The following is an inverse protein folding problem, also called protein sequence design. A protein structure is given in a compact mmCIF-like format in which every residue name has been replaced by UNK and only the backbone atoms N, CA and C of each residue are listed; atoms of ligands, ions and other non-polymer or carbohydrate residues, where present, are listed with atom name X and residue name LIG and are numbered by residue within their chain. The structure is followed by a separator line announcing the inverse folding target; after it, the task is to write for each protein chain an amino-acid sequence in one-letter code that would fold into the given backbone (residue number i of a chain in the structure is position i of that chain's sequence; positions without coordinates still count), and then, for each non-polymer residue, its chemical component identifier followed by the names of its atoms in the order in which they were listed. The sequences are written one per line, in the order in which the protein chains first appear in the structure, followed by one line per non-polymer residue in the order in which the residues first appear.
data_IF_556213300058
#
_entry.id   IF_556213300058
#
_cell.length_a   1.000
_cell.length_b   1.000
_cell.length_c   1.000
_cell.angle_alpha   90.00
_cell.angle_beta   90.00
_cell.angle_gamma   90.00
#
_symmetry.space_group_name_H-M   'P 1'
#
loop_
_entity.id
_entity.type
_entity.pdbx_description
1 polymer ?
#
# COMPACT_ATOMS: atom_id res chain seq x y z
N UNK A 1 7.55 -7.69 0.04
CA UNK A 1 6.69 -6.62 -1.01
C UNK A 1 6.05 -6.93 -1.57
N UNK A 2 4.80 -6.48 -1.35
CA UNK A 2 3.72 -6.87 -2.56
C UNK A 2 2.48 -6.14 -2.80
N UNK A 3 2.54 -5.90 -4.33
CA UNK A 3 1.63 -5.29 -4.69
C UNK A 3 0.42 -4.64 -4.57
N UNK A 4 0.21 -3.78 -4.11
CA UNK A 4 -1.52 -3.46 -4.63
C UNK A 4 -2.11 -1.44 -4.69
N UNK A 5 -3.37 -1.45 -4.51
CA UNK A 5 -3.53 -0.55 -4.90
C UNK A 5 -4.46 0.01 -4.13
N UNK A 6 -4.21 1.10 -3.68
CA UNK A 6 -4.86 1.73 -2.50
C UNK A 6 -6.60 2.01 -3.39
N UNK A 7 -7.46 1.66 -2.21
CA UNK A 7 -9.01 1.99 -2.81
C UNK A 7 -9.73 2.51 -2.02
N UNK A 8 -9.45 2.98 -0.58
CA UNK A 8 -10.50 3.54 0.16
C UNK A 8 -9.01 4.24 1.62
N UNK A 9 -9.56 4.52 2.07
CA UNK A 9 -9.06 4.45 3.61
C UNK A 9 -10.14 4.29 4.71
N UNK A 10 -9.26 3.69 5.55
CA UNK A 10 -9.96 3.21 7.25
C UNK A 10 -9.75 4.49 8.22
N UNK A 11 -11.33 4.36 8.80
CA UNK A 11 -11.25 5.88 9.90
C UNK A 11 -11.89 4.84 11.21
N UNK A 12 -11.19 4.92 12.34
CA UNK A 12 -11.02 4.73 13.61
C UNK A 12 -11.52 5.58 14.81
N UNK A 13 -12.53 5.56 15.39
CA UNK A 13 -12.67 6.70 16.67
C UNK A 13 -12.09 6.36 17.92
N UNK A 14 -11.79 4.88 17.72
CA UNK A 14 -11.25 3.98 19.14
C UNK A 14 -9.86 3.23 18.48
N UNK A 15 -8.89 3.33 19.20
CA UNK A 15 -7.59 2.75 19.03
C UNK A 15 -6.83 3.03 19.91
N UNK A 16 -5.45 1.91 19.86
CA UNK A 16 -4.50 1.46 20.82
C UNK A 16 -3.85 2.87 20.83
N UNK A 17 -3.35 3.76 21.92
CA UNK A 17 -2.49 5.00 21.63
C UNK A 17 -1.05 4.97 20.59
N UNK A 18 -0.88 3.61 20.60
CA UNK A 18 0.56 3.63 19.68
C UNK A 18 0.21 4.44 18.32
N UNK A 19 -1.12 3.94 17.98
CA UNK A 19 -1.70 3.64 16.64
C UNK A 19 -2.08 5.07 15.98
N UNK A 20 -2.58 6.17 17.41
CA UNK A 20 -3.00 7.60 17.06
C UNK A 20 -2.15 8.37 16.05
N UNK A 21 -2.84 9.34 15.23
CA UNK A 21 -2.49 10.11 14.29
C UNK A 21 -1.86 8.78 12.99
N UNK A 22 -1.95 7.76 12.63
CA UNK A 22 -1.20 7.10 12.10
C UNK A 22 -2.43 6.90 11.29
N UNK A 23 -2.19 7.34 9.47
CA UNK A 23 -3.04 6.60 8.31
C UNK A 23 -3.28 5.66 8.30
N UNK A 24 -4.49 4.83 7.79
CA UNK A 24 -4.80 3.74 7.85
C UNK A 24 -5.15 3.63 5.87
N UNK A 25 -4.96 2.72 5.38
CA UNK A 25 -5.68 2.92 4.03
C UNK A 25 -6.13 1.04 3.42
N UNK A 26 -7.10 1.26 3.39
CA UNK A 26 -7.37 -0.14 2.68
C UNK A 26 -6.97 -0.03 1.05
N UNK A 27 -6.32 -1.52 1.11
CA UNK A 27 -6.08 -1.89 0.13
C UNK A 27 -6.23 -3.20 -0.89
N UNK A 28 -6.28 -2.85 -2.17
CA UNK A 28 -6.62 -4.39 -2.80
C UNK A 28 -5.24 -5.21 -3.68
N UNK A 29 -4.89 -5.94 -3.45
CA UNK A 29 -3.74 -6.95 -4.16
C UNK A 29 -4.22 -7.23 -5.74
N UNK A 30 -3.12 -7.07 -6.56
CA UNK A 30 -3.15 -6.28 -7.69
C UNK A 30 -2.30 -7.85 -8.45
N UNK A 31 -2.58 -8.34 -9.81
CA UNK A 31 -1.96 -9.15 -10.30
C UNK A 31 -0.87 -7.80 -11.00
N UNK A 32 0.48 -8.41 -10.89
CA UNK A 32 1.58 -7.38 -11.76
C UNK A 32 1.25 -7.61 -12.99
N UNK A 33 0.44 -8.44 -14.14
CA UNK A 33 0.89 -8.99 -15.31
C UNK A 33 -0.13 -7.67 -15.99
N UNK A 34 -1.57 -7.85 -15.03
CA UNK A 34 -3.10 -7.13 -15.48
C UNK A 34 -3.38 -6.07 -15.03
N UNK A 35 -2.73 -5.60 -13.94
CA UNK A 35 -2.55 -4.46 -12.80
C UNK A 35 -4.28 -4.52 -12.71
N UNK A 36 -5.08 -6.14 -12.49
CA UNK A 36 -6.06 -6.11 -12.00
C UNK A 36 -6.36 -6.64 -10.80
N UNK A 37 -7.39 -6.30 -9.79
CA UNK A 37 -7.79 -6.52 -8.38
C UNK A 37 -7.61 -7.90 -8.24
N UNK A 38 -7.52 -8.46 -7.36
CA UNK A 38 -7.58 -10.22 -6.91
C UNK A 38 -8.66 -10.29 -6.36
N UNK A 39 -9.59 -9.48 -5.43
CA UNK A 39 -10.26 -9.66 -4.81
C UNK A 39 -9.51 -9.72 -3.26
N UNK A 40 -8.80 -9.24 -3.15
CA UNK A 40 -7.75 -9.72 -1.90
C UNK A 40 -7.46 -8.26 -1.34
N UNK A 41 -8.20 -7.78 -0.10
CA UNK A 41 -8.11 -7.03 0.55
C UNK A 41 -7.51 -6.70 2.13
N UNK A 42 -6.72 -5.73 2.40
CA UNK A 42 -6.38 -5.56 3.72
C UNK A 42 -6.24 -4.18 4.05
N UNK A 43 -5.92 -3.94 5.08
CA UNK A 43 -5.31 -2.66 6.39
C UNK A 43 -4.02 -2.51 6.02
N UNK A 44 -3.57 -1.19 5.66
CA UNK A 44 -2.06 -1.04 6.09
C UNK A 44 -1.98 0.70 6.28
N UNK A 45 -0.79 0.62 7.38
CA UNK A 45 -0.49 1.79 7.82
C UNK A 45 0.54 2.40 6.52
N UNK A 46 0.05 3.64 6.26
CA UNK A 46 0.64 4.64 5.47
C UNK A 46 2.15 5.54 6.13
N UNK A 47 3.24 4.89 5.25
CA UNK A 47 4.65 5.52 5.82
C UNK A 47 4.83 7.06 4.64
N UNK A 48 4.16 6.93 3.60
CA UNK A 48 4.76 7.72 2.41
C UNK A 48 4.08 8.45 1.88
N UNK A 49 2.90 8.35 2.48
CA UNK A 49 1.42 10.12 2.11
C UNK A 49 0.62 9.24 0.96
N UNK A 50 0.90 7.68 0.53
CA UNK A 50 -0.04 7.55 -0.30
C UNK A 50 -1.76 8.07 -0.83
N UNK A 51 -2.22 8.18 -1.68
CA UNK A 51 -3.50 8.83 -2.01
C UNK A 51 -4.41 7.66 -2.74
N UNK A 52 -5.81 7.79 -2.82
CA UNK A 52 -6.41 7.34 -3.81
C UNK A 52 -6.05 7.01 -5.16
N UNK A 53 -6.66 5.52 -5.35
CA UNK A 53 -5.99 5.04 -6.70
C UNK A 53 -4.84 4.88 -6.89
N UNK A 54 -3.61 5.11 -6.00
CA UNK A 54 -2.21 4.98 -5.75
C UNK A 54 -1.70 3.59 -6.20
N UNK A 55 -0.83 3.04 -7.06
CA UNK A 55 -0.01 1.71 -6.79
C UNK A 55 0.74 1.86 -5.61
N UNK A 56 0.79 1.13 -5.25
CA UNK A 56 1.78 0.80 -3.92
C UNK A 56 2.29 -0.21 -3.86
N UNK A 57 3.19 -0.60 -2.67
CA UNK A 57 3.96 -1.89 -2.53
C UNK A 57 4.08 -1.85 -1.06
N UNK A 58 4.00 -2.72 -0.34
CA UNK A 58 3.96 -2.98 1.04
C UNK A 58 4.51 -4.27 1.46
N UNK A 59 5.09 -4.21 3.15
CA UNK A 59 5.75 -5.41 3.57
C UNK A 59 4.61 -5.52 5.19
N UNK A 60 5.08 -6.90 5.01
CA UNK A 60 4.38 -7.96 6.10
C UNK A 60 5.04 -8.17 7.24
N UNK A 61 3.96 -8.48 8.33
CA UNK A 61 5.20 -9.44 9.27
C UNK A 61 5.72 -8.30 10.44
N UNK A 62 6.89 -8.82 10.33
CA UNK A 62 7.91 -7.63 11.40
C UNK A 62 8.31 -6.60 10.97
N UNK A 63 8.47 -6.71 9.12
CA UNK A 63 9.67 -6.06 8.70
C UNK A 63 8.16 -4.54 8.37
N UNK A 64 6.70 -4.43 8.67
CA UNK A 64 6.04 -3.72 8.66
C UNK A 64 6.62 -2.69 10.03
N UNK A 65 7.16 -2.95 10.71
CA UNK A 65 7.87 -2.20 11.84
C UNK A 65 8.88 -1.73 11.95
N UNK A 66 9.29 -1.38 10.50
CA UNK A 66 10.98 -0.81 10.37
C UNK A 66 11.17 0.26 9.86
N UNK A 67 9.89 0.93 9.70
CA UNK A 67 9.84 2.31 8.98
C UNK A 67 9.91 3.50 10.07
N UNK A 68 10.38 4.55 9.91
CA UNK A 68 9.91 5.60 10.98
C UNK A 68 9.07 5.93 11.56
N UNK A 69 8.03 5.82 10.20
CA UNK A 69 6.16 5.96 11.20
C UNK A 69 6.12 4.77 11.98
N UNK A 70 6.02 3.59 11.79
CA UNK A 70 5.73 2.44 12.11
C UNK A 70 6.62 1.87 13.73
N UNK A 71 8.11 2.23 13.77
CA UNK A 71 8.59 1.69 14.60
C UNK A 71 8.33 1.70 16.17
N UNK A 72 8.26 0.57 16.35
CA UNK A 72 7.67 0.83 18.12
C UNK A 72 6.02 0.36 17.87
N UNK A 73 5.27 -0.02 16.85
CA UNK A 73 4.19 0.53 17.07
C UNK A 73 3.75 -1.08 16.62
N UNK A 74 2.43 -1.75 16.79
CA UNK A 74 2.08 -2.49 16.34
C UNK A 74 1.65 -2.89 15.17
N UNK A 75 2.26 -2.87 14.14
CA UNK A 75 1.96 -2.81 12.51
C UNK A 75 2.24 -4.22 12.23
N UNK A 76 1.37 -4.72 11.16
CA UNK A 76 1.53 -5.73 10.42
C UNK A 76 1.83 -5.92 9.20
N UNK A 77 1.22 -4.86 8.32
CA UNK A 77 1.05 -4.50 6.75
C UNK A 77 1.40 -2.59 6.92
N UNK A 78 2.96 -2.34 6.29
CA UNK A 78 3.09 -0.81 6.02
C UNK A 78 3.01 -0.91 4.66
N UNK A 79 2.59 0.23 4.37
CA UNK A 79 2.75 0.75 2.82
C UNK A 79 4.12 1.55 2.76
N UNK A 80 5.32 1.02 1.94
CA UNK A 80 6.67 1.93 1.98
C UNK A 80 7.12 2.52 0.67
N UNK A 81 6.25 2.67 0.12
CA UNK A 81 6.70 2.69 -1.58
C UNK A 81 5.73 3.06 -2.13
N UNK A 82 5.24 4.56 -3.07
CA UNK A 82 4.43 4.83 -4.09
C UNK A 82 5.02 4.38 -5.69
N UNK A 83 4.37 3.78 -6.35
CA UNK A 83 5.13 2.90 -7.66
C UNK A 83 4.52 3.83 -8.90
N UNK A 84 5.90 3.95 -9.30
CA UNK A 84 5.77 5.08 -10.74
C UNK A 84 5.69 4.38 -12.30
N UNK A 85 6.20 2.96 -12.19
CA UNK A 85 5.92 2.83 -13.25
C UNK A 85 6.64 0.90 -12.77
N UNK A 86 5.71 0.21 -13.51
CA UNK A 86 5.81 -0.89 -13.78
C UNK A 86 5.86 -1.48 -15.02
N UNK A 87 7.34 -2.38 -15.48
CA UNK A 87 7.53 -3.30 -16.74
C UNK A 87 7.47 -4.64 -16.01
N UNK A 88 6.59 -5.87 -17.18
CA UNK A 88 6.64 -7.01 -17.07
C UNK A 88 6.43 -7.33 -18.20
N UNK A 89 7.22 -8.12 -18.52
CA UNK A 89 7.75 -9.32 -19.72
C UNK A 89 7.98 -8.20 -20.98
N UNK A 90 8.67 -7.41 -20.84
CA UNK A 90 9.51 -6.08 -22.10
C UNK A 90 7.82 -5.25 -22.51
N UNK A 91 6.95 -5.07 -21.39
CA UNK A 91 6.36 -4.14 -21.65
C UNK A 91 5.79 -3.21 -20.69
N UNK A 92 5.36 -2.51 -21.36
CA UNK A 92 4.81 -0.97 -19.47
C UNK A 92 3.30 -1.62 -19.27
N UNK A 93 3.55 -1.87 -17.92
CA UNK A 93 2.03 -2.32 -17.56
C UNK A 93 1.79 -1.57 -16.58
N UNK A 94 2.19 -0.72 -15.75
CA UNK A 94 1.61 0.46 -15.06
C UNK A 94 2.30 1.80 -15.26
N UNK A 95 1.50 2.96 -15.62
CA UNK A 95 2.30 4.41 -15.24
C UNK A 95 1.52 5.75 -14.43
N UNK A 96 1.64 5.66 -13.64
CA UNK A 96 1.31 6.42 -12.41
C UNK A 96 0.88 7.93 -13.08
N UNK A 97 1.22 8.82 -14.03
CA UNK A 97 1.09 9.72 -14.97
C UNK A 97 1.27 9.33 -16.51
N UNK A 98 0.03 9.52 -17.04
CA UNK A 98 -0.41 8.78 -17.90
C UNK A 98 -0.85 7.76 -18.47
N UNK A 99 -1.41 6.93 -19.08
CA UNK A 99 -2.25 6.00 -19.93
C UNK A 99 -0.67 4.69 -20.12
N UNK A 100 -1.25 4.01 -19.50
CA UNK A 100 -0.38 2.52 -19.85
C UNK A 100 -0.65 2.65 -21.53
N UNK A 101 0.73 2.42 -22.06
CA UNK A 101 0.70 2.28 -23.36
C UNK A 101 0.18 1.22 -24.09
#
# INVERSE_FOLDING_TARGET
MILARVIGSVVSTRKEPKIEGIKFLLLEKLDCETMKGKGDYLVAMDAVGAGPGEVVFYVAGSSSRMTNVTEGKPSDATIIAIVDVIDCKDRVVYRKEGEPA
#
